data_IF_073058341706
#
_entry.id   IF_073058341706
#
_cell.length_a   1.000
_cell.length_b   1.000
_cell.length_c   1.000
_cell.angle_alpha   90.00
_cell.angle_beta   90.00
_cell.angle_gamma   90.00
#
_symmetry.space_group_name_H-M   'P 1'
#
loop_
_entity.id
_entity.type
_entity.pdbx_description
1 polymer ?
#
# COMPACT_ATOMS: atom_id res chain seq x y z
N UNK A 1 -13.46 -15.86 -7.77
CA UNK A 1 -14.04 -15.21 -8.29
C UNK A 1 -13.78 -13.85 -7.85
N UNK A 2 -13.11 -13.29 -8.39
CA UNK A 2 -12.83 -11.73 -7.90
C UNK A 2 -13.95 -10.66 -7.72
N UNK A 3 -14.24 -10.42 -6.34
CA UNK A 3 -14.81 -9.46 -6.07
C UNK A 3 -14.74 -7.67 -6.57
N UNK A 4 -15.52 -7.08 -6.78
CA UNK A 4 -15.25 -6.11 -7.87
C UNK A 4 -15.75 -5.24 -7.15
N UNK A 5 -16.82 -5.03 -6.10
CA UNK A 5 -17.52 -4.21 -5.15
C UNK A 5 -17.15 -3.97 -3.96
N UNK A 6 -17.15 -2.27 -3.44
CA UNK A 6 -16.44 -2.53 -2.38
C UNK A 6 -17.69 -2.58 -1.29
N UNK A 7 -16.95 -3.08 0.01
CA UNK A 7 -17.47 -3.76 0.84
C UNK A 7 -18.70 -2.27 1.95
N UNK A 8 -17.89 -1.26 1.75
CA UNK A 8 -18.56 -0.15 2.53
C UNK A 8 -19.68 0.84 1.85
N UNK A 9 -19.09 1.00 0.71
CA UNK A 9 -21.03 1.83 -0.03
C UNK A 9 -21.22 1.28 -1.04
N UNK A 10 -20.20 0.02 -1.52
CA UNK A 10 -21.20 -0.85 -2.77
C UNK A 10 -20.36 0.01 -4.11
N UNK A 11 -19.41 0.53 -4.36
CA UNK A 11 -19.25 1.31 -5.64
C UNK A 11 -18.43 0.24 -5.77
N UNK A 12 -17.63 0.74 -7.31
CA UNK A 12 -16.73 0.13 -8.33
C UNK A 12 -15.43 -0.21 -7.84
N UNK A 13 -14.91 -1.31 -7.42
CA UNK A 13 -13.25 -1.33 -7.24
C UNK A 13 -12.65 -1.14 -8.73
N UNK A 14 -11.53 -0.35 -8.18
CA UNK A 14 -10.75 -0.19 -9.76
C UNK A 14 -9.19 0.01 -9.46
N UNK A 15 -8.67 -1.28 -10.25
CA UNK A 15 -7.23 -1.26 -9.73
C UNK A 15 -6.15 -0.34 -9.93
N UNK A 16 -4.80 0.13 -9.15
CA UNK A 16 -4.33 0.90 -9.57
C UNK A 16 -3.22 0.70 -8.81
N UNK A 17 -1.39 1.55 -9.60
CA UNK A 17 -0.34 1.35 -9.03
C UNK A 17 -0.09 2.64 -8.19
N UNK A 18 0.26 2.34 -6.63
CA UNK A 18 0.05 3.61 -5.82
C UNK A 18 1.72 3.28 -4.92
N UNK A 19 2.21 4.64 -4.43
CA UNK A 19 3.30 4.88 -3.77
C UNK A 19 2.27 4.86 -2.31
N UNK A 20 2.85 3.86 -1.53
CA UNK A 20 2.54 4.18 -0.26
C UNK A 20 3.49 4.37 1.00
N UNK A 21 3.66 5.55 1.69
CA UNK A 21 4.51 5.24 2.73
C UNK A 21 3.97 5.19 4.23
N UNK A 22 4.96 4.43 4.33
CA UNK A 22 4.71 4.26 6.26
C UNK A 22 5.83 4.70 7.25
N UNK A 23 4.94 5.38 8.53
CA UNK A 23 6.27 5.54 9.41
C UNK A 23 6.27 4.85 10.36
N UNK A 24 7.38 4.23 10.67
CA UNK A 24 6.98 2.89 11.82
C UNK A 24 8.49 3.45 13.11
N UNK A 25 8.16 3.76 14.00
CA UNK A 25 9.25 3.59 15.14
C UNK A 25 10.08 4.54 14.43
N UNK A 26 10.13 5.59 13.98
CA UNK A 26 10.85 6.61 13.30
C UNK A 26 11.51 6.54 12.17
N UNK A 27 11.01 4.97 11.01
CA UNK A 27 11.74 4.76 10.35
C UNK A 27 10.32 5.20 8.92
N UNK A 28 10.99 5.92 8.09
CA UNK A 28 9.58 5.88 7.01
C UNK A 28 10.40 4.83 5.79
N UNK A 29 9.00 4.31 5.22
CA UNK A 29 9.08 3.08 4.48
C UNK A 29 8.36 3.82 3.46
N UNK A 30 9.11 3.56 2.25
CA UNK A 30 8.09 3.55 1.14
C UNK A 30 7.89 2.76 0.10
N UNK A 31 6.95 1.92 -0.56
CA UNK A 31 6.52 1.16 -1.27
C UNK A 31 6.01 1.26 -2.39
N UNK A 32 7.17 1.55 -3.53
CA UNK A 32 6.40 1.79 -4.88
C UNK A 32 5.52 0.50 -5.56
N UNK A 33 4.67 1.42 -6.33
CA UNK A 33 4.02 0.26 -7.58
C UNK A 33 3.34 -0.92 -6.60
N UNK A 34 2.87 -0.22 -5.50
CA UNK A 34 1.75 -0.91 -4.60
C UNK A 34 0.55 -1.13 -5.79
N UNK A 35 0.30 -2.67 -5.81
CA UNK A 35 -0.95 -2.65 -6.15
C UNK A 35 -2.20 -3.12 -5.50
N UNK A 36 -2.91 -2.02 -5.76
CA UNK A 36 -4.16 -1.91 -5.13
C UNK A 36 -5.27 -2.23 -5.75
N UNK A 37 -6.91 -1.79 -4.80
CA UNK A 37 -7.96 -1.62 -5.41
C UNK A 37 -8.53 -0.15 -4.88
N UNK A 38 -9.02 0.59 -5.20
CA UNK A 38 -9.42 1.67 -4.93
C UNK A 38 -10.78 2.03 -5.38
N UNK A 39 -11.61 2.44 -4.71
CA UNK A 39 -13.27 2.59 -4.55
C UNK A 39 -13.68 3.62 -5.28
N UNK A 40 -14.64 4.03 -6.29
CA UNK A 40 -14.63 5.23 -7.06
C UNK A 40 -15.71 6.00 -6.63
N UNK A 41 -16.53 5.64 -5.33
CA UNK A 41 -17.11 6.39 -4.93
C UNK A 41 -16.59 6.85 -3.31
N UNK A 42 -16.20 6.01 -2.57
CA UNK A 42 -15.74 6.39 -1.33
C UNK A 42 -14.53 7.10 -1.14
N UNK A 43 -13.52 6.84 -2.23
CA UNK A 43 -12.08 6.56 -2.35
C UNK A 43 -11.17 5.90 -1.01
N UNK A 44 -12.23 4.54 -0.81
CA UNK A 44 -11.34 3.90 -0.01
C UNK A 44 -10.76 3.26 -0.46
N UNK A 45 -9.25 2.81 0.32
CA UNK A 45 -7.89 1.77 -0.53
C UNK A 45 -8.51 0.16 -0.08
N UNK A 46 -8.13 -0.89 -0.66
CA UNK A 46 -8.04 -2.17 -0.37
C UNK A 46 -6.88 -2.50 -1.15
N UNK A 47 -6.29 -2.81 -0.06
CA UNK A 47 -4.61 -3.67 -0.22
C UNK A 47 -4.62 -4.86 -0.23
N UNK A 48 -4.50 -5.35 -1.54
CA UNK A 48 -4.55 -6.93 -1.24
C UNK A 48 -3.65 -7.85 -0.59
N UNK A 49 -3.69 -8.95 0.10
CA UNK A 49 -3.14 -10.01 1.54
C UNK A 49 -1.64 -9.67 0.63
N UNK A 50 -1.51 -10.12 -0.69
CA UNK A 50 0.20 -10.27 -1.25
C UNK A 50 0.84 -9.25 -1.03
N UNK A 51 0.53 -7.83 -0.90
CA UNK A 51 1.01 -6.86 -1.57
C UNK A 51 1.00 -6.22 0.26
N UNK A 52 0.27 -6.72 1.71
CA UNK A 52 0.12 -5.97 2.94
C UNK A 52 1.36 -7.31 3.03
N UNK A 53 1.47 -8.55 2.97
CA UNK A 53 2.31 -9.40 3.39
C UNK A 53 3.59 -8.85 3.17
N UNK A 54 3.84 -8.24 1.39
CA UNK A 54 5.18 -7.87 1.13
C UNK A 54 5.58 -6.68 1.99
N UNK A 55 4.51 -6.00 2.48
CA UNK A 55 5.33 -4.57 3.27
C UNK A 55 5.67 -5.01 4.38
N UNK A 56 4.43 -6.10 5.30
CA UNK A 56 4.94 -6.57 6.36
C UNK A 56 6.59 -7.19 6.45
N UNK A 57 6.72 -7.66 5.24
CA UNK A 57 8.18 -8.68 5.52
C UNK A 57 9.05 -7.39 5.10
N UNK A 58 8.86 -6.44 4.91
CA UNK A 58 9.90 -5.36 4.10
C UNK A 58 10.02 -4.56 5.78
N UNK A 59 9.21 -3.95 6.26
CA UNK A 59 9.72 -3.52 7.95
C UNK A 59 10.04 -4.69 8.74
N UNK A 60 9.87 -5.89 8.66
CA UNK A 60 10.67 -7.00 9.52
C UNK A 60 11.86 -7.22 9.76
N UNK A 61 11.90 -6.86 8.23
CA UNK A 61 13.82 -6.86 7.68
C UNK A 61 14.09 -7.96 6.95
N UNK A 62 12.88 -8.72 6.50
CA UNK A 62 13.32 -9.37 5.60
C UNK A 62 13.73 -9.24 4.59
N UNK A 63 13.25 -8.11 4.14
CA UNK A 63 13.20 -7.63 2.40
C UNK A 63 14.47 -6.47 2.14
N UNK A 64 15.61 -6.80 0.78
CA UNK A 64 16.10 -5.39 1.23
C UNK A 64 15.63 -4.39 0.47
N UNK A 65 15.32 -2.78 0.98
CA UNK A 65 14.86 -1.88 -0.09
C UNK A 65 15.43 -1.85 -1.19
N UNK A 66 15.65 -1.48 -2.39
CA UNK A 66 15.99 -1.39 -3.39
C UNK A 66 16.50 0.02 -4.15
N UNK A 67 16.04 0.90 -2.80
CA UNK A 67 16.96 2.16 -3.11
C UNK A 67 16.87 3.37 -1.54
N UNK A 68 17.67 3.61 -1.01
CA UNK A 68 17.06 4.52 -0.26
C UNK A 68 17.49 6.04 -0.47
N UNK A 69 16.32 6.73 0.64
CA UNK A 69 16.27 8.29 0.60
C UNK A 69 16.57 8.86 1.75
N UNK A 70 17.23 10.20 1.68
CA UNK A 70 17.54 10.92 3.06
C UNK A 70 16.18 12.02 3.06
N UNK A 71 15.69 11.62 4.07
CA UNK A 71 14.55 12.76 4.46
C UNK A 71 15.16 14.00 5.35
N UNK A 72 15.23 15.03 5.21
CA UNK A 72 15.35 16.15 6.06
C UNK A 72 14.76 16.39 7.30
N UNK A 73 14.87 16.62 8.48
CA UNK A 73 14.02 17.15 9.50
C UNK A 73 14.57 17.99 10.04
N UNK A 74 13.25 18.98 10.17
CA UNK A 74 14.10 20.63 10.73
C UNK A 74 13.39 20.99 11.89
#
# INVERSE_FOLDING_TARGET
MKDTACAICSGNLCEQEILIDRLIEGRLYLFEKVHVQVCDQCNEIWIPASEAERMEQAIQGKLKPHKQVIVPVY
#
